data_IF_648372023524
#
_entry.id   IF_648372023524
#
_cell.length_a   1.000
_cell.length_b   1.000
_cell.length_c   1.000
_cell.angle_alpha   90.00
_cell.angle_beta   90.00
_cell.angle_gamma   90.00
#
_symmetry.space_group_name_H-M   'P 1'
#
loop_
_entity.id
_entity.type
_entity.pdbx_description
1 polymer ?
#
# COMPACT_ATOMS: atom_id res chain seq x y z
N UNK A 1 16.82 4.00 -2.00
CA UNK A 1 16.38 3.43 -0.66
C UNK A 1 15.27 2.11 -1.05
N UNK A 2 15.04 0.38 -1.49
CA UNK A 2 14.33 -0.37 -1.70
C UNK A 2 13.12 -0.53 -0.38
N UNK A 3 12.13 -0.56 -1.16
CA UNK A 3 10.94 -0.37 -0.24
C UNK A 3 10.46 -2.04 -0.05
N UNK A 4 10.19 -2.28 1.66
CA UNK A 4 10.30 -3.88 1.83
C UNK A 4 8.89 -3.44 2.52
N UNK A 5 7.61 -3.89 1.31
CA UNK A 5 6.54 -3.36 1.90
C UNK A 5 5.67 -4.25 2.40
N UNK A 6 5.18 -4.61 3.71
CA UNK A 6 4.49 -5.34 3.71
C UNK A 6 2.69 -5.01 3.38
N UNK A 7 2.00 -6.12 2.65
CA UNK A 7 1.03 -5.87 2.19
C UNK A 7 -0.36 -5.91 3.11
N UNK A 8 -0.90 -5.33 3.37
CA UNK A 8 -1.96 -4.67 4.61
C UNK A 8 -1.16 -5.63 5.56
N UNK A 9 0.26 -5.37 6.06
CA UNK A 9 0.84 -5.95 6.79
C UNK A 9 1.36 -6.92 6.72
N UNK A 10 1.09 -8.01 7.50
CA UNK A 10 1.97 -9.09 7.68
C UNK A 10 0.73 -10.60 7.45
N UNK A 11 -0.13 -9.95 6.32
CA UNK A 11 -1.58 -10.64 5.84
C UNK A 11 -1.08 -12.61 6.06
N UNK A 12 -0.35 -13.10 5.84
CA UNK A 12 0.23 -14.52 6.12
C UNK A 12 0.25 -15.39 7.32
N UNK A 13 -0.11 -13.97 8.18
CA UNK A 13 0.36 -14.57 9.59
C UNK A 13 -0.53 -13.63 10.65
N UNK A 14 -0.62 -12.81 10.31
CA UNK A 14 -2.01 -11.75 11.33
C UNK A 14 -3.24 -11.10 10.62
N UNK A 15 -4.32 -10.79 11.11
CA UNK A 15 -5.67 -10.49 10.32
C UNK A 15 -5.21 -9.35 9.35
N UNK A 16 -5.45 -9.22 8.05
CA UNK A 16 -4.92 -8.25 6.99
C UNK A 16 -5.55 -6.79 7.73
N UNK A 17 -4.78 -5.67 7.73
CA UNK A 17 -5.30 -4.42 7.61
C UNK A 17 -5.42 -4.44 9.13
N UNK A 18 -4.75 -4.60 10.20
CA UNK A 18 -4.98 -4.65 11.63
C UNK A 18 -3.64 -3.90 12.30
N UNK A 19 -4.06 -3.75 13.47
CA UNK A 19 -2.21 -3.12 14.20
C UNK A 19 -1.21 -4.38 14.66
N UNK A 20 -1.86 -5.78 14.76
CA UNK A 20 -1.18 -6.86 15.20
C UNK A 20 -0.58 -7.39 13.20
N UNK A 21 -1.54 -6.89 12.51
CA UNK A 21 -0.38 -7.05 11.29
C UNK A 21 0.86 -6.62 10.79
N UNK A 22 0.76 -4.91 11.49
CA UNK A 22 1.19 -3.85 10.73
C UNK A 22 2.31 -4.07 11.66
N UNK A 23 2.70 -3.93 13.00
CA UNK A 23 3.44 -4.51 13.97
C UNK A 23 4.25 -5.86 13.57
N UNK A 24 3.77 -6.73 13.05
CA UNK A 24 4.21 -8.23 12.61
C UNK A 24 5.05 -7.83 11.27
N UNK A 25 4.59 -6.92 10.45
CA UNK A 25 5.19 -6.83 9.34
C UNK A 25 6.89 -6.07 9.53
N UNK A 26 6.62 -4.94 10.34
CA UNK A 26 7.91 -4.18 10.89
C UNK A 26 8.28 -5.70 11.81
N UNK A 27 8.18 -6.15 12.62
CA UNK A 27 9.13 -7.15 13.49
C UNK A 27 9.65 -8.21 12.23
N UNK A 28 8.95 -8.30 11.02
CA UNK A 28 9.82 -9.23 9.77
C UNK A 28 10.72 -8.71 9.45
N UNK A 29 10.68 -7.31 9.25
CA UNK A 29 11.45 -6.86 9.02
C UNK A 29 10.86 -5.86 7.59
N UNK A 30 9.99 -5.61 7.32
CA UNK A 30 9.57 -4.88 6.46
C UNK A 30 9.74 -3.29 7.08
N UNK A 31 10.32 -2.68 6.17
CA UNK A 31 10.43 -0.98 6.27
C UNK A 31 9.13 -0.19 5.70
N UNK A 32 8.72 -0.64 5.07
CA UNK A 32 6.98 0.27 4.82
C UNK A 32 5.83 -0.93 4.96
N UNK A 33 4.64 -0.43 4.52
CA UNK A 33 3.70 -0.70 5.03
C UNK A 33 2.43 -0.69 3.89
N UNK A 34 1.70 -1.08 3.64
CA UNK A 34 0.62 -0.88 2.65
C UNK A 34 -0.85 -0.94 3.14
N UNK A 35 -1.63 -0.55 2.75
CA UNK A 35 -2.81 -0.16 3.72
C UNK A 35 -4.31 -0.35 2.43
N UNK A 36 -5.04 -0.37 2.54
CA UNK A 36 -6.14 -0.08 2.35
C UNK A 36 -7.37 0.70 3.00
N UNK A 37 -7.67 2.14 2.48
CA UNK A 37 -9.02 3.08 2.69
C UNK A 37 -10.45 2.71 1.92
N UNK A 38 -11.22 2.96 3.30
CA UNK A 38 -12.51 2.74 2.48
C UNK A 38 -13.63 4.22 3.66
N UNK A 39 -14.60 4.38 3.47
CA UNK A 39 -15.22 5.70 4.02
C UNK A 39 -16.66 5.06 4.65
N UNK A 40 -16.91 4.74 5.90
CA UNK A 40 -18.04 4.69 6.62
C UNK A 40 -19.11 5.74 6.61
N UNK A 41 -19.84 5.26 6.57
CA UNK A 41 -21.71 5.73 6.50
C UNK A 41 -21.48 6.99 7.18
N UNK A 42 -20.69 7.53 7.96
CA UNK A 42 -20.32 8.74 9.27
C UNK A 42 -19.21 9.53 8.73
N UNK A 43 -18.36 9.24 7.27
CA UNK A 43 -17.54 9.62 6.58
C UNK A 43 -16.29 9.55 7.57
N UNK A 44 -15.92 8.41 8.18
CA UNK A 44 -14.67 8.02 8.85
C UNK A 44 -13.83 7.33 7.62
N UNK A 45 -12.94 7.74 7.87
CA UNK A 45 -11.71 6.54 7.26
C UNK A 45 -11.45 5.45 7.61
N UNK A 46 -11.79 4.43 6.88
CA UNK A 46 -11.59 2.74 7.37
C UNK A 46 -10.52 2.35 6.58
N UNK A 47 -9.97 1.40 7.81
CA UNK A 47 -8.42 0.60 6.88
C UNK A 47 -9.60 -0.80 6.76
N UNK A 48 -9.72 -1.08 5.26
CA UNK A 48 -10.28 -2.36 4.84
C UNK A 48 -10.23 -2.31 3.24
N UNK A 49 -9.82 -3.54 3.02
CA UNK A 49 -9.53 -3.89 1.52
C UNK A 49 -10.99 -4.36 0.88
N UNK A 50 -12.04 -4.93 1.63
CA UNK A 50 -13.76 -5.14 0.95
C UNK A 50 -14.40 -3.83 1.68
N UNK A 51 -15.42 -3.81 1.34
CA UNK A 51 -16.26 -2.65 1.82
C UNK A 51 -17.60 -3.80 2.41
N UNK A 52 -17.02 -5.61 2.13
CA UNK A 52 -18.23 -5.93 3.24
C UNK A 52 -16.74 -6.74 4.39
N UNK A 53 -17.38 -6.73 5.30
CA UNK A 53 -16.64 -7.29 6.61
C UNK A 53 -16.53 -8.77 6.73
N UNK A 54 -17.79 -9.48 6.29
CA UNK A 54 -17.85 -10.98 5.99
C UNK A 54 -16.07 -11.98 5.71
N UNK A 55 -15.22 -11.35 5.34
CA UNK A 55 -14.36 -11.97 4.85
C UNK A 55 -13.12 -11.93 5.79
N UNK A 56 -13.48 -10.83 6.28
CA UNK A 56 -12.39 -10.82 7.71
C UNK A 56 -12.35 -10.79 9.16
N UNK A 57 -13.78 -10.48 9.50
CA UNK A 57 -14.20 -10.51 10.63
C UNK A 57 -15.50 -11.27 10.51
N UNK A 58 -15.91 -12.00 9.49
CA UNK A 58 -17.07 -13.09 9.53
C UNK A 58 -18.44 -12.68 9.75
N UNK A 59 -18.24 -10.45 9.62
CA UNK A 59 -19.75 -10.11 9.99
C UNK A 59 -20.31 -9.60 8.56
N UNK A 60 -21.37 -10.04 8.18
CA UNK A 60 -22.09 -9.33 6.58
C UNK A 60 -22.53 -8.01 6.65
N UNK A 61 -21.84 -7.14 7.11
CA UNK A 61 -21.70 -5.74 6.85
C UNK A 61 -20.95 -5.02 6.42
N UNK A 62 -21.56 -3.99 5.52
CA UNK A 62 -20.37 -2.83 4.33
C UNK A 62 -20.12 -1.62 5.28
N UNK A 63 -19.25 -1.60 5.10
CA UNK A 63 -18.44 -0.24 5.88
C UNK A 63 -19.17 1.09 5.66
N UNK A 64 -19.77 1.42 3.98
CA UNK A 64 -20.15 2.45 3.55
C UNK A 64 -21.75 2.80 4.54
N UNK A 65 -22.12 1.51 4.71
CA UNK A 65 -23.68 1.31 5.63
C UNK A 65 -23.88 1.18 7.11
N UNK A 66 -22.39 1.21 7.36
CA UNK A 66 -22.54 1.24 8.95
C UNK A 66 -21.56 2.50 9.80
N UNK A 67 -21.61 2.99 10.89
CA UNK A 67 -20.85 4.21 11.65
C UNK A 67 -19.66 3.19 11.98
N UNK A 68 -18.91 4.15 12.33
CA UNK A 68 -17.45 3.81 13.15
C UNK A 68 -17.69 3.13 14.34
N UNK A 69 -18.85 3.92 14.85
CA UNK A 69 -19.21 2.94 16.61
C UNK A 69 -20.03 1.15 16.08
N UNK A 70 -20.77 1.40 15.11
CA UNK A 70 -21.49 0.32 15.03
C UNK A 70 -19.95 -0.56 14.56
N UNK A 71 -19.25 -0.20 13.78
CA UNK A 71 -18.08 -0.84 12.96
C UNK A 71 -17.54 -1.66 14.07
N UNK A 72 -16.80 -0.95 15.15
CA UNK A 72 -15.87 -1.27 16.17
C UNK A 72 -16.10 -2.20 16.85
N UNK A 73 -17.40 -2.36 17.35
CA UNK A 73 -18.23 -2.70 18.19
C UNK A 73 -18.62 -4.16 17.80
N UNK A 74 -18.47 -4.51 15.86
CA UNK A 74 -18.93 -5.23 15.44
C UNK A 74 -17.47 -6.13 15.57
N UNK A 75 -16.51 -5.73 15.37
CA UNK A 75 -15.75 -6.15 15.13
C UNK A 75 -14.27 -6.01 16.41
N UNK A 76 -15.03 -5.68 17.84
CA UNK A 76 -14.20 -6.03 18.99
C UNK A 76 -13.09 -5.29 19.04
N UNK A 77 -13.50 -3.94 18.45
CA UNK A 77 -12.13 -2.61 18.35
C UNK A 77 -10.96 -2.96 17.16
N UNK A 78 -11.10 -4.23 16.51
CA UNK A 78 -10.27 -4.78 15.64
C UNK A 78 -10.14 -3.96 14.41
N UNK A 79 -11.38 -3.31 14.27
CA UNK A 79 -10.93 -2.63 12.48
C UNK A 79 -10.51 -1.26 13.09
N UNK A 80 -9.72 -0.27 12.05
CA UNK A 80 -8.82 0.26 12.81
C UNK A 80 -9.78 1.97 11.34
N UNK A 81 -9.11 2.40 12.02
CA UNK A 81 -9.44 4.36 11.33
C UNK A 81 -7.64 4.50 10.50
N UNK A 82 -7.90 5.48 9.61
CA UNK A 82 -6.39 5.76 8.91
C UNK A 82 -5.62 6.76 10.14
N UNK A 83 -6.49 7.23 11.06
CA UNK A 83 -6.08 8.06 12.08
C UNK A 83 -5.10 7.86 13.39
N UNK A 84 -5.71 6.53 13.75
CA UNK A 84 -5.21 5.67 14.55
C UNK A 84 -4.06 4.74 13.82
N UNK A 85 -4.13 4.16 12.65
CA UNK A 85 -2.87 3.71 12.17
C UNK A 85 -1.51 4.54 11.57
N UNK A 86 -2.27 6.25 11.23
CA UNK A 86 -0.68 7.11 11.46
C UNK A 86 -0.72 7.23 12.40
N UNK A 87 -0.97 7.71 13.36
CA UNK A 87 -0.68 7.91 15.15
C UNK A 87 0.38 6.42 15.15
N UNK A 88 0.01 5.61 15.33
CA UNK A 88 0.47 4.14 16.26
C UNK A 88 1.63 3.56 14.95
N UNK A 89 1.80 3.75 13.96
CA UNK A 89 2.63 2.97 13.27
C UNK A 89 3.21 3.84 11.72
N UNK A 90 2.85 5.14 11.82
CA UNK A 90 3.90 5.91 10.76
C UNK A 90 4.87 6.50 10.51
N UNK A 91 5.19 6.55 12.06
CA UNK A 91 6.91 6.99 12.33
C UNK A 91 7.65 5.96 12.79
N UNK A 92 7.17 4.63 12.53
CA UNK A 92 8.10 3.49 13.10
C UNK A 92 8.37 3.04 11.58
N UNK A 93 8.07 3.30 10.19
CA UNK A 93 8.07 2.77 8.99
C UNK A 93 9.08 3.95 8.38
N UNK A 94 9.61 3.62 6.83
CA UNK A 94 9.92 4.90 6.40
C UNK A 94 8.88 5.17 5.13
N UNK A 95 8.16 4.52 4.91
CA UNK A 95 6.86 4.73 3.91
C UNK A 95 5.63 3.73 4.44
N UNK A 96 4.45 4.49 4.14
CA UNK A 96 3.38 3.97 4.22
C UNK A 96 2.70 4.13 2.73
N UNK A 97 2.33 2.91 1.83
CA UNK A 97 1.24 3.05 0.73
C UNK A 97 0.41 3.39 1.67
N UNK A 98 -0.56 4.03 0.87
CA UNK A 98 -2.41 4.29 1.12
C UNK A 98 -2.70 4.00 -0.28
N UNK A 99 -3.86 2.91 -0.29
CA UNK A 99 -4.37 2.66 -1.30
C UNK A 99 -5.83 3.16 -1.15
N UNK A 100 -6.18 4.03 -1.63
CA UNK A 100 -7.83 4.75 -2.17
C UNK A 100 -8.34 3.51 -2.76
N UNK A 101 -9.50 2.96 -2.31
CA UNK A 101 -10.35 1.85 -2.71
C UNK A 101 -11.23 2.77 -3.86
N UNK A 102 -12.13 3.95 -3.76
CA UNK A 102 -12.99 4.71 -4.50
C UNK A 102 -12.22 5.92 -3.83
N UNK A 103 -13.18 6.29 -4.86
CA UNK A 103 -12.75 8.49 -5.08
C UNK A 103 -13.87 9.12 -4.19
N UNK A 104 -13.20 10.14 -4.00
CA UNK A 104 -14.26 11.50 -3.18
C UNK A 104 -14.20 12.04 -1.64
N UNK A 105 -12.62 11.02 -1.26
CA UNK A 105 -12.79 11.37 0.26
C UNK A 105 -11.12 11.54 0.35
N UNK A 106 -10.19 12.28 -1.18
CA UNK A 106 -8.86 12.81 -1.23
C UNK A 106 -8.24 13.71 0.09
N UNK A 107 -9.51 14.65 0.24
CA UNK A 107 -8.80 16.07 0.63
C UNK A 107 -8.67 15.42 2.36
N UNK A 108 -9.96 14.29 2.80
CA UNK A 108 -9.60 13.72 4.16
C UNK A 108 -8.45 12.90 4.60
N UNK A 109 -8.33 12.27 3.70
CA UNK A 109 -7.16 11.65 3.71
C UNK A 109 -5.42 12.96 3.87
N UNK A 110 -6.01 13.32 2.65
CA UNK A 110 -4.52 14.68 3.16
C UNK A 110 -4.68 15.31 4.44
N UNK A 111 -5.62 16.04 4.78
CA UNK A 111 -5.42 16.28 6.07
C UNK A 111 -5.07 15.70 6.75
N UNK A 112 -5.59 14.07 6.88
CA UNK A 112 -4.92 13.31 8.17
C UNK A 112 -3.49 12.99 7.82
N UNK A 113 -2.78 13.51 6.72
CA UNK A 113 -1.26 13.20 6.68
C UNK A 113 -0.95 14.48 7.49
N UNK A 114 -1.33 15.91 7.36
CA UNK A 114 -0.75 16.75 7.37
C UNK A 114 -0.59 16.70 8.46
N UNK A 115 -2.20 16.59 9.17
CA UNK A 115 -1.77 16.29 10.72
C UNK A 115 -0.95 15.81 11.64
N UNK A 116 -0.71 14.32 11.11
CA UNK A 116 0.34 13.40 11.68
C UNK A 116 1.75 13.76 11.09
N UNK A 117 1.84 15.07 10.58
CA UNK A 117 3.35 15.44 9.84
C UNK A 117 3.98 14.15 9.25
N UNK A 118 3.07 13.29 8.13
CA UNK A 118 3.90 12.07 7.77
C UNK A 118 3.79 12.06 5.70
N UNK A 119 3.86 13.64 5.31
CA UNK A 119 3.83 14.10 4.07
C UNK A 119 4.64 13.34 3.39
N UNK A 120 6.01 13.52 4.22
CA UNK A 120 7.48 13.12 3.29
C UNK A 120 7.54 11.30 3.34
N UNK A 121 6.59 10.85 4.09
CA UNK A 121 6.74 9.06 4.55
C UNK A 121 5.42 8.49 3.71
N UNK A 122 4.37 9.26 3.24
CA UNK A 122 3.13 8.76 2.70
C UNK A 122 3.22 8.45 1.20
N UNK A 123 2.88 7.23 0.46
CA UNK A 123 2.38 7.53 -1.18
C UNK A 123 1.24 6.96 -1.14
N UNK A 124 0.76 7.77 -1.87
CA UNK A 124 -1.12 7.57 -1.90
C UNK A 124 -0.85 6.78 -3.51
N UNK A 125 -1.32 5.45 -3.51
CA UNK A 125 -1.52 4.43 -4.58
C UNK A 125 -2.89 4.21 -4.61
N UNK A 126 -3.58 4.12 -5.93
CA UNK A 126 -4.60 3.69 -6.39
C UNK A 126 -4.80 2.89 -7.56
N UNK A 127 -5.76 2.22 -8.06
CA UNK A 127 -6.44 1.54 -9.00
C UNK A 127 -7.24 2.36 -10.15
N UNK A 128 -7.60 3.86 -9.67
CA UNK A 128 -8.40 4.52 -9.80
C UNK A 128 -7.64 6.25 -10.18
N UNK A 129 -7.42 6.30 -11.62
CA UNK A 129 -7.17 7.41 -12.08
C UNK A 129 -7.22 8.67 -11.71
N UNK A 130 -8.55 8.46 -11.59
CA UNK A 130 -9.74 10.24 -10.63
C UNK A 130 -9.42 10.08 -9.90
N UNK A 131 -8.97 9.38 -9.11
CA UNK A 131 -8.39 9.27 -7.72
C UNK A 131 -7.16 9.80 -7.16
N UNK A 132 -6.27 9.41 -8.22
CA UNK A 132 -4.71 9.96 -8.13
C UNK A 132 -4.79 11.44 -8.87
N UNK A 133 -5.84 11.86 -9.84
CA UNK A 133 -5.56 13.02 -10.45
C UNK A 133 -6.08 14.06 -9.58
N UNK A 134 -7.11 13.93 -8.72
CA UNK A 134 -8.07 14.60 -7.18
C UNK A 134 -6.77 14.58 -6.53
N UNK A 135 -5.72 13.54 -5.51
CA UNK A 135 -4.83 13.92 -5.42
C UNK A 135 -3.79 15.16 -5.62
N UNK A 136 -3.38 14.66 -6.80
CA UNK A 136 -2.54 15.60 -7.29
C UNK A 136 -3.30 17.50 -7.82
N UNK A 137 -4.73 17.25 -7.92
CA UNK A 137 -5.05 19.03 -7.59
C UNK A 137 -4.98 19.33 -6.38
N UNK A 138 -5.51 18.84 -5.83
CA UNK A 138 -5.39 18.96 -3.99
C UNK A 138 -3.92 18.91 -3.32
N UNK A 139 -2.80 18.30 -3.95
CA UNK A 139 -1.63 18.71 -3.22
C UNK A 139 -0.88 18.14 -3.85
N UNK A 140 0.22 18.96 -4.62
CA UNK A 140 1.33 18.62 -5.60
C UNK A 140 2.66 17.92 -5.43
N UNK A 141 3.35 17.60 -3.52
CA UNK A 141 4.19 17.65 -3.16
C UNK A 141 3.75 15.81 -2.88
N UNK A 142 2.63 15.20 -2.33
CA UNK A 142 2.69 13.69 -1.99
C UNK A 142 3.09 13.09 -3.23
N UNK A 143 3.28 12.00 -3.21
CA UNK A 143 4.10 11.14 -3.87
C UNK A 143 2.85 10.16 -3.81
N UNK A 144 2.71 10.15 -5.00
CA UNK A 144 1.28 9.26 -5.84
C UNK A 144 1.71 7.90 -6.79
N UNK A 145 1.34 6.59 -6.54
CA UNK A 145 1.54 5.67 -7.41
C UNK A 145 0.33 5.09 -8.30
N UNK A 146 0.40 4.65 -9.66
CA UNK A 146 -0.42 3.84 -10.33
C UNK A 146 -0.93 2.39 -10.01
N UNK A 147 -1.54 1.83 -9.50
CA UNK A 147 -1.29 0.29 -9.13
C UNK A 147 -2.80 -0.12 -10.49
N UNK A 148 -1.75 -1.53 -11.27
CA UNK A 148 -2.30 -1.93 -12.40
C UNK A 148 -2.03 -3.56 -12.17
N UNK A 149 -2.71 -3.93 -12.79
CA UNK A 149 -2.35 -5.60 -13.26
C UNK A 149 -2.34 -5.26 -14.77
N UNK A 150 -3.10 -5.54 -15.56
CA UNK A 150 -2.66 -5.64 -17.47
C UNK A 150 -3.17 -4.41 -17.78
N UNK A 151 -2.11 -3.28 -18.34
CA UNK A 151 -2.61 -1.82 -18.52
C UNK A 151 -1.89 -1.44 -20.17
N UNK A 152 -2.60 -1.01 -20.70
CA UNK A 152 -1.95 -0.70 -22.10
C UNK A 152 -1.07 0.16 -22.63
N UNK A 153 -0.48 1.05 -21.51
CA UNK A 153 0.20 2.30 -21.57
C UNK A 153 0.44 2.70 -20.23
N UNK A 154 1.08 1.94 -18.74
CA UNK A 154 0.63 2.92 -17.51
C UNK A 154 2.17 3.57 -17.74
N UNK A 155 3.09 3.69 -17.90
CA UNK A 155 3.85 5.01 -17.95
C UNK A 155 3.06 6.07 -18.82
N UNK A 156 2.60 5.85 -19.66
CA UNK A 156 1.84 7.59 -20.14
C UNK A 156 0.92 7.65 -19.29
N UNK A 157 0.14 7.11 -18.66
CA UNK A 157 -0.81 7.17 -17.41
C UNK A 157 -0.28 7.58 -16.39
N UNK A 158 0.62 7.12 -15.68
CA UNK A 158 1.27 7.58 -14.32
C UNK A 158 2.19 8.93 -15.07
N UNK A 159 2.79 9.48 -15.87
CA UNK A 159 2.83 10.58 -16.59
C UNK A 159 2.64 11.65 -16.60
N UNK A 160 1.04 11.26 -16.85
CA UNK A 160 -0.33 12.36 -17.19
C UNK A 160 -0.96 12.74 -15.76
N UNK A 161 -1.14 11.74 -14.84
CA UNK A 161 -0.72 12.30 -13.56
C UNK A 161 0.02 12.50 -12.49
N UNK A 162 1.08 13.04 -13.49
CA UNK A 162 2.11 12.99 -12.38
C UNK A 162 2.67 12.33 -11.37
N UNK A 163 2.42 10.94 -11.53
CA UNK A 163 2.72 10.07 -10.18
C UNK A 163 4.04 9.17 -10.45
N UNK A 164 4.89 9.73 -9.54
CA UNK A 164 6.41 8.95 -9.41
C UNK A 164 6.37 7.42 -9.12
N UNK A 165 5.45 7.04 -8.46
CA UNK A 165 5.64 4.96 -8.87
C UNK A 165 4.55 4.68 -9.45
N UNK A 166 4.88 3.62 -10.23
CA UNK A 166 4.03 2.03 -10.79
C UNK A 166 3.59 0.95 -10.23
N UNK A 167 2.96 0.83 -9.99
CA UNK A 167 2.75 -0.53 -8.76
C UNK A 167 1.95 -1.58 -9.57
N UNK A 168 2.65 -2.62 -10.55
CA UNK A 168 2.09 -3.32 -11.33
C UNK A 168 1.93 -4.69 -10.50
N UNK A 169 0.82 -4.91 -10.86
CA UNK A 169 0.79 -7.16 -10.49
C UNK A 169 2.54 -7.47 -11.28
N UNK A 170 2.95 -8.27 -10.33
CA UNK A 170 4.55 -8.41 -10.38
C UNK A 170 4.36 -9.45 -12.00
N UNK A 171 3.64 -10.59 -12.28
CA UNK A 171 3.16 -11.40 -13.14
C UNK A 171 3.26 -10.57 -14.46
N UNK A 172 2.50 -9.44 -14.97
CA UNK A 172 2.51 -8.65 -15.79
C UNK A 172 3.94 -7.58 -16.08
N UNK A 173 4.72 -7.72 -15.53
CA UNK A 173 6.35 -6.50 -15.60
C UNK A 173 7.00 -7.37 -15.79
N UNK A 174 7.90 -7.05 -16.98
CA UNK A 174 9.35 -7.80 -17.35
C UNK A 174 10.04 -6.53 -17.03
N UNK A 175 11.74 -7.16 -17.05
CA UNK A 175 12.73 -6.35 -17.02
C UNK A 175 13.35 -5.13 -17.72
N UNK A 176 12.74 -5.40 -19.34
CA UNK A 176 12.68 -3.96 -20.45
C UNK A 176 11.43 -2.76 -19.71
N UNK A 177 10.41 -3.16 -19.32
CA UNK A 177 8.87 -2.54 -18.89
C UNK A 177 9.45 -1.73 -17.70
N UNK A 178 10.52 -2.24 -16.32
CA UNK A 178 10.89 -1.35 -15.69
C UNK A 178 12.15 -0.57 -16.00
N UNK A 179 12.90 -0.78 -16.91
CA UNK A 179 14.34 -0.51 -17.51
C UNK A 179 13.44 1.17 -17.74
N UNK A 180 12.25 0.90 -18.91
CA UNK A 180 10.93 2.17 -19.74
C UNK A 180 11.05 2.96 -18.31
N UNK A 181 9.97 2.32 -17.35
CA UNK A 181 9.36 2.99 -15.99
C UNK A 181 10.96 4.16 -15.36
N UNK A 182 11.82 3.80 -15.27
CA UNK A 182 13.35 4.38 -15.00
C UNK A 182 13.72 5.22 -15.82
N UNK A 183 13.60 5.14 -16.94
CA UNK A 183 14.19 6.45 -18.09
C UNK A 183 12.53 7.62 -18.11
N UNK A 184 11.83 6.70 -17.61
CA UNK A 184 10.71 8.21 -17.23
C UNK A 184 10.86 8.78 -16.01
N UNK A 185 11.70 8.12 -15.14
CA UNK A 185 12.05 8.79 -13.84
C UNK A 185 10.71 8.44 -12.88
N UNK A 186 10.17 7.08 -13.52
CA UNK A 186 9.07 6.84 -12.29
C UNK A 186 10.22 5.32 -11.70
N UNK A 187 9.54 4.68 -10.40
CA UNK A 187 10.09 4.14 -9.53
C UNK A 187 9.27 2.85 -9.36
N UNK A 188 8.70 1.58 -9.87
CA UNK A 188 8.44 0.46 -9.70
C UNK A 188 8.34 -0.11 -8.44
N UNK A 189 7.59 -0.44 -8.06
CA UNK A 189 6.83 -1.32 -6.73
C UNK A 189 6.45 -2.76 -7.00
N UNK A 190 6.65 -4.03 -7.11
CA UNK A 190 6.02 -5.06 -7.56
C UNK A 190 4.73 -5.38 -6.35
N UNK A 191 3.57 -6.20 -6.72
CA UNK A 191 2.75 -6.71 -5.77
C UNK A 191 2.53 -7.97 -6.42
N UNK A 192 1.43 -8.86 -5.79
CA UNK A 192 1.79 -9.35 -4.69
C UNK A 192 2.87 -10.94 -4.74
N UNK A 193 4.13 -10.51 -4.11
CA UNK A 193 5.51 -11.35 -4.46
C UNK A 193 5.59 -12.25 -3.07
N UNK A 194 5.14 -13.66 -2.89
CA UNK A 194 4.51 -14.59 -1.92
C UNK A 194 5.92 -15.24 -1.20
N UNK A 195 7.36 -15.22 -2.25
CA UNK A 195 7.95 -16.79 -2.54
C UNK A 195 9.46 -15.52 -2.82
N UNK A 196 10.26 -16.10 -1.99
CA UNK A 196 11.91 -15.68 -1.92
C UNK A 196 12.57 -15.82 -3.23
N UNK A 197 11.95 -16.87 -3.99
CA UNK A 197 12.57 -17.15 -5.20
C UNK A 197 12.48 -16.14 -6.00
N UNK A 198 11.05 -15.51 -6.18
CA UNK A 198 10.54 -14.88 -7.37
C UNK A 198 10.98 -13.02 -6.59
N UNK A 199 10.66 -13.18 -5.10
CA UNK A 199 11.17 -11.77 -4.97
C UNK A 199 12.57 -11.34 -4.95
N UNK A 200 14.02 -12.45 -5.02
CA UNK A 200 15.37 -12.40 -5.60
C UNK A 200 15.37 -12.27 -6.92
N UNK A 201 14.46 -12.65 -8.30
CA UNK A 201 13.82 -12.17 -9.36
C UNK A 201 14.02 -10.76 -9.22
N UNK A 202 12.87 -10.42 -8.91
CA UNK A 202 12.35 -8.95 -9.09
C UNK A 202 13.41 -8.05 -8.59
N UNK A 203 14.00 -8.18 -7.70
CA UNK A 203 15.31 -7.74 -7.39
C UNK A 203 16.17 -7.87 -8.24
N UNK A 204 16.87 -8.73 -8.85
CA UNK A 204 17.61 -8.57 -9.77
C UNK A 204 17.13 -7.93 -11.36
N UNK A 205 15.75 -7.75 -11.52
CA UNK A 205 15.12 -7.18 -12.73
C UNK A 205 15.15 -5.29 -12.07
N UNK A 206 15.67 -5.13 -11.15
CA UNK A 206 15.92 -3.72 -10.60
C UNK A 206 14.86 -3.10 -10.20
N UNK A 207 13.75 -3.74 -9.46
CA UNK A 207 12.83 -3.03 -8.68
C UNK A 207 12.93 -2.03 -7.68
N UNK A 208 11.95 -0.94 -7.36
CA UNK A 208 12.04 -0.33 -6.79
C UNK A 208 11.67 -0.66 -5.31
N UNK A 209 10.79 -1.86 -5.16
CA UNK A 209 10.29 -2.36 -4.38
C UNK A 209 9.55 -3.58 -4.23
N UNK A 210 9.36 -4.31 -3.18
CA UNK A 210 8.40 -5.43 -3.49
C UNK A 210 6.96 -5.55 -2.32
N UNK A 211 5.80 -5.64 -2.55
CA UNK A 211 4.43 -6.03 -1.11
C UNK A 211 4.22 -7.24 -1.27
N UNK A 212 4.55 -7.90 -0.38
CA UNK A 212 4.13 -9.49 0.05
C UNK A 212 3.17 -9.18 1.19
N UNK A 213 2.34 -10.61 1.23
CA UNK A 213 1.68 -10.88 2.83
C UNK A 213 2.72 -11.80 3.87
N UNK A 214 4.16 -11.82 2.72
CA UNK A 214 5.14 -13.00 4.57
C UNK A 214 6.18 -11.53 4.44
N UNK A 215 6.33 -11.06 4.63
CA UNK A 215 7.08 -9.94 5.29
C UNK A 215 8.55 -10.72 5.59
N UNK A 216 8.37 -12.03 6.29
CA UNK A 216 9.64 -12.77 6.69
C UNK A 216 10.62 -13.22 5.52
N UNK A 217 10.06 -13.05 4.33
CA UNK A 217 11.30 -13.22 2.71
C UNK A 217 12.49 -12.35 3.42
N UNK A 218 12.45 -10.55 3.67
CA UNK A 218 13.01 -10.23 3.23
C UNK A 218 13.79 -10.13 4.40
N UNK A 219 13.81 -10.48 5.65
CA UNK A 219 15.60 -11.34 6.39
C UNK A 219 15.69 -12.69 5.69
N UNK A 220 15.13 -13.19 4.51
CA UNK A 220 16.24 -14.15 3.98
C UNK A 220 16.33 -13.71 2.83
N UNK A 221 16.52 -12.58 2.51
CA UNK A 221 16.99 -12.06 1.11
C UNK A 221 18.12 -11.62 1.16
N UNK A 222 18.77 -10.84 2.67
CA UNK A 222 19.33 -10.08 3.39
C UNK A 222 20.69 -11.24 3.15
N UNK A 223 20.99 -12.19 3.73
CA UNK A 223 21.32 -13.70 4.47
C UNK A 223 22.29 -14.19 2.88
N UNK A 224 22.18 -13.54 1.48
CA UNK A 224 23.01 -14.41 0.73
C UNK A 224 24.24 -13.16 0.14
N UNK A 225 25.21 -13.34 0.99
CA UNK A 225 26.17 -12.93 0.55
C UNK A 225 26.49 -13.89 -1.32
N UNK A 226 26.58 -12.63 -2.58
CA UNK A 226 26.94 -13.14 -3.35
C UNK A 226 28.14 -14.35 -3.94
N UNK A 227 28.29 -15.31 -3.76
CA UNK A 227 29.22 -16.50 -4.08
C UNK A 227 29.92 -15.86 -5.39
N UNK A 228 31.29 -15.14 -4.92
CA UNK A 228 31.88 -14.52 -6.57
C UNK A 228 32.48 -15.69 -7.11
N UNK A 229 31.66 -16.13 -8.42
CA UNK A 229 32.91 -17.27 -8.84
C UNK A 229 33.31 -16.21 -10.15
#
# INVERSE_FOLDING_TARGET
MFLKVGHRGAKAYETENTLESFMKAIELGANAIELDVRISRDGRLIVSHDDNLKKVFGKDVRISDATLEELKHMTEDRILTLEEVLRTVGKNVEKILIELKDAGYEDKVLDLIRKEKLEDRVIIVSFLEEALARVRDLDKDIETGLIYAKYKNPIGAALKLHAQYLVPLYRFVHRRDIAKAHKSSLKVIVWTINSLIEARNYMAKDVDGIATDRPDIFRKMVNVTPDRK
#
